data_IF_599304100952
#
_entry.id   IF_599304100952
#
_cell.length_a   1.000
_cell.length_b   1.000
_cell.length_c   1.000
_cell.angle_alpha   90.00
_cell.angle_beta   90.00
_cell.angle_gamma   90.00
#
_symmetry.space_group_name_H-M   'P 1'
#
loop_
_entity.id
_entity.type
_entity.pdbx_description
1 polymer ?
#
# COMPACT_ATOMS: atom_id res chain seq x y z
N UNK A 1 37.37 -10.70 12.11
CA UNK A 1 35.85 -10.80 11.85
C UNK A 1 35.19 -11.47 10.28
N UNK A 2 34.53 -12.83 10.74
CA UNK A 2 34.98 -13.87 9.26
C UNK A 2 33.87 -13.41 8.85
N UNK A 3 34.42 -12.97 6.96
CA UNK A 3 33.46 -12.62 5.70
C UNK A 3 32.95 -14.04 5.96
N UNK A 4 33.24 -14.89 6.16
CA UNK A 4 32.43 -16.41 5.36
C UNK A 4 31.02 -16.82 6.49
N UNK A 5 31.54 -16.25 8.09
CA UNK A 5 30.06 -16.55 8.41
C UNK A 5 29.44 -15.56 8.44
N UNK A 6 29.33 -14.34 7.80
CA UNK A 6 28.61 -13.02 7.47
C UNK A 6 27.55 -13.50 6.50
N UNK A 7 28.73 -13.58 4.88
CA UNK A 7 28.28 -14.68 3.81
C UNK A 7 27.10 -15.70 4.10
N UNK A 8 27.29 -16.52 5.08
CA UNK A 8 26.53 -17.88 5.49
C UNK A 8 25.20 -17.20 5.98
N UNK A 9 25.01 -15.82 6.70
CA UNK A 9 24.51 -15.68 7.37
C UNK A 9 23.32 -14.96 6.62
N UNK A 10 23.70 -14.01 5.64
CA UNK A 10 23.30 -13.52 4.50
C UNK A 10 22.47 -14.87 3.59
N UNK A 11 23.36 -15.88 3.31
CA UNK A 11 22.44 -16.84 2.35
C UNK A 11 21.41 -17.54 3.02
N UNK A 12 21.61 -17.81 4.11
CA UNK A 12 20.27 -18.18 5.14
C UNK A 12 18.93 -17.42 5.32
N UNK A 13 19.73 -16.65 5.27
CA UNK A 13 18.50 -15.45 5.79
C UNK A 13 17.75 -14.94 3.48
N UNK A 14 18.56 -15.25 2.75
CA UNK A 14 17.69 -15.05 1.30
C UNK A 14 17.18 -16.13 0.74
N UNK A 15 16.91 -17.47 1.46
CA UNK A 15 16.22 -18.65 0.81
C UNK A 15 14.98 -18.31 1.84
N UNK A 16 14.45 -17.74 3.09
CA UNK A 16 13.33 -17.20 3.39
C UNK A 16 12.73 -16.10 2.78
N UNK A 17 13.39 -15.11 2.32
CA UNK A 17 13.54 -14.00 1.46
C UNK A 17 12.80 -14.44 -0.09
N UNK A 18 13.51 -15.91 -0.73
CA UNK A 18 13.01 -15.87 -1.78
C UNK A 18 11.53 -16.55 -1.58
N UNK A 19 11.13 -17.58 -0.78
CA UNK A 19 10.28 -18.45 -0.42
C UNK A 19 8.40 -17.50 -0.18
N UNK A 20 9.12 -16.11 0.11
CA UNK A 20 8.08 -15.32 0.73
C UNK A 20 8.21 -14.31 -0.60
N UNK A 21 8.91 -14.51 -1.68
CA UNK A 21 9.12 -13.29 -2.87
C UNK A 21 8.24 -14.10 -3.89
N UNK A 22 7.95 -15.47 -4.30
CA UNK A 22 7.05 -15.81 -4.79
C UNK A 22 5.44 -15.68 -4.83
N UNK A 23 5.48 -15.64 -3.35
CA UNK A 23 4.13 -15.58 -2.78
C UNK A 23 3.77 -13.77 -2.54
N UNK A 24 5.02 -13.05 -2.33
CA UNK A 24 4.33 -11.78 -2.80
C UNK A 24 4.23 -11.16 -3.70
N UNK A 25 4.80 -12.02 -4.67
CA UNK A 25 4.85 -11.65 -6.28
C UNK A 25 3.69 -11.91 -6.89
N UNK A 26 3.36 -12.87 -6.48
CA UNK A 26 1.29 -13.00 -7.06
C UNK A 26 0.52 -12.13 -6.53
N UNK A 27 0.82 -11.82 -5.36
CA UNK A 27 -0.48 -10.91 -4.41
C UNK A 27 -0.19 -9.70 -5.16
N UNK A 28 1.33 -9.10 -5.22
CA UNK A 28 1.54 -8.04 -5.93
C UNK A 28 1.39 -7.59 -7.02
N UNK A 29 1.22 -8.85 -8.51
CA UNK A 29 0.94 -8.84 -9.32
C UNK A 29 -0.69 -8.95 -9.25
N UNK A 30 -1.67 -9.69 -8.71
CA UNK A 30 -2.88 -9.34 -8.51
C UNK A 30 -3.50 -7.89 -8.08
N UNK A 31 -3.38 -7.23 -7.36
CA UNK A 31 -3.11 -5.98 -6.64
C UNK A 31 -2.95 -5.07 -7.82
N UNK A 32 -1.39 -4.93 -8.47
CA UNK A 32 -1.33 -3.98 -9.34
C UNK A 32 -2.12 -4.39 -10.92
N UNK A 33 -2.74 -5.28 -10.75
CA UNK A 33 -3.58 -5.65 -11.79
C UNK A 33 -4.80 -5.27 -12.11
N UNK A 34 -5.09 -4.13 -10.96
CA UNK A 34 -6.14 -3.81 -10.51
C UNK A 34 -6.28 -2.44 -10.85
N UNK A 35 -4.82 -1.73 -10.39
CA UNK A 35 -4.32 -0.37 -10.91
C UNK A 35 -4.32 0.28 -11.92
N UNK A 36 -4.79 1.36 -12.55
CA UNK A 36 -4.50 2.39 -13.70
C UNK A 36 -3.17 2.94 -13.21
N UNK A 37 -2.48 2.44 -13.79
CA UNK A 37 -0.46 3.06 -14.24
C UNK A 37 -0.89 4.68 -14.86
N UNK A 38 -0.63 5.78 -14.34
CA UNK A 38 -0.44 6.50 -15.05
C UNK A 38 0.86 7.36 -14.31
N UNK A 39 1.44 8.71 -15.21
CA UNK A 39 2.67 9.05 -14.59
C UNK A 39 1.85 10.49 -13.53
N UNK A 40 0.36 10.63 -13.25
CA UNK A 40 -0.64 11.15 -12.75
C UNK A 40 -0.98 10.48 -11.27
N UNK A 41 -0.95 8.77 -11.48
CA UNK A 41 -1.73 8.20 -10.45
C UNK A 41 -1.17 6.71 -10.26
N UNK A 42 -0.70 5.84 -8.93
CA UNK A 42 -0.16 4.74 -8.96
C UNK A 42 1.20 4.70 -9.88
N UNK A 43 1.90 5.17 -10.80
CA UNK A 43 3.37 5.10 -11.33
C UNK A 43 4.29 4.80 -10.68
N UNK A 44 4.46 5.52 -9.50
CA UNK A 44 5.67 5.46 -8.28
C UNK A 44 5.53 5.00 -7.22
N UNK A 45 5.63 3.04 -7.06
CA UNK A 45 5.71 2.36 -5.66
C UNK A 45 6.79 3.33 -4.55
N UNK A 46 5.89 3.29 -3.51
CA UNK A 46 6.58 3.96 -1.90
C UNK A 46 7.02 5.35 -2.26
N UNK A 47 5.64 5.83 -3.24
CA UNK A 47 6.15 7.25 -3.08
C UNK A 47 5.09 8.18 -2.62
N UNK A 48 5.25 9.21 -1.52
CA UNK A 48 3.93 9.34 -0.85
C UNK A 48 3.36 10.77 -1.28
N UNK A 49 2.03 10.80 -2.27
CA UNK A 49 1.27 12.15 -2.60
C UNK A 49 0.39 12.71 -1.71
N UNK A 50 0.14 13.24 -1.80
CA UNK A 50 -0.84 14.58 -1.21
C UNK A 50 -1.09 15.27 -2.25
N UNK A 51 -2.92 16.11 -2.40
CA UNK A 51 -3.26 16.89 -3.35
C UNK A 51 -3.29 18.54 -2.13
N UNK A 52 -3.62 19.65 -3.06
CA UNK A 52 -3.61 21.14 -2.56
C UNK A 52 -4.50 21.01 -1.38
N UNK A 53 -5.67 20.33 -1.89
CA UNK A 53 -7.07 20.19 -0.76
C UNK A 53 -6.84 19.72 0.38
N UNK A 54 -6.24 19.20 0.68
CA UNK A 54 -6.20 17.97 1.84
C UNK A 54 -5.66 18.60 2.80
N UNK A 55 -6.36 18.17 4.18
CA UNK A 55 -5.75 19.18 5.17
C UNK A 55 -4.39 18.11 6.42
N UNK A 56 -4.11 18.79 6.61
CA UNK A 56 -3.08 18.63 7.23
C UNK A 56 -2.83 17.23 8.55
N UNK A 57 -4.31 17.14 8.80
CA UNK A 57 -4.46 16.20 9.75
C UNK A 57 -4.12 14.89 8.76
N UNK A 58 -4.92 14.66 7.40
CA UNK A 58 -5.20 13.83 6.21
C UNK A 58 -3.80 13.39 6.43
N UNK A 59 -2.89 14.73 5.70
CA UNK A 59 -1.56 14.44 5.15
C UNK A 59 -0.84 13.52 6.42
N UNK A 60 -0.46 14.37 7.21
CA UNK A 60 -0.09 13.66 8.54
C UNK A 60 -0.29 11.99 8.70
N UNK A 61 -1.46 11.51 9.14
CA UNK A 61 -1.60 10.67 9.08
C UNK A 61 -2.00 9.71 7.43
N UNK A 62 -1.27 9.95 6.67
CA UNK A 62 -1.37 9.12 5.90
C UNK A 62 0.39 8.90 5.37
N UNK A 63 1.50 9.83 5.75
CA UNK A 63 2.41 9.81 6.25
C UNK A 63 2.79 8.72 7.32
N UNK A 64 2.24 8.92 8.40
CA UNK A 64 2.56 7.39 8.90
C UNK A 64 2.11 6.32 8.95
N UNK A 65 0.81 5.71 8.21
CA UNK A 65 0.63 4.34 7.68
C UNK A 65 1.96 4.45 5.98
N UNK A 66 2.17 5.26 5.75
CA UNK A 66 3.41 4.82 4.60
C UNK A 66 4.72 4.58 5.20
N UNK A 67 5.13 5.02 6.20
CA UNK A 67 5.69 4.84 7.54
C UNK A 67 5.85 3.23 7.81
N UNK A 68 4.87 3.26 8.67
CA UNK A 68 4.27 1.80 8.96
C UNK A 68 4.44 0.89 8.15
N UNK A 69 4.08 1.27 7.13
CA UNK A 69 4.35 -0.14 6.12
C UNK A 69 5.88 -0.40 5.47
N UNK A 70 6.28 1.09 5.70
CA UNK A 70 8.05 0.51 4.95
C UNK A 70 8.78 -0.81 5.63
N UNK A 71 8.76 0.18 7.29
CA UNK A 71 9.06 -0.55 8.34
C UNK A 71 8.55 -2.11 8.60
N UNK A 72 7.33 -2.59 8.33
CA UNK A 72 6.77 -3.78 7.94
C UNK A 72 7.76 -4.20 6.54
N UNK A 73 7.95 -3.74 5.39
CA UNK A 73 8.81 -4.05 4.43
C UNK A 73 7.69 -4.46 3.39
N UNK A 74 6.63 -3.84 3.17
CA UNK A 74 5.58 -3.65 2.92
C UNK A 74 5.69 -2.80 1.62
N UNK A 75 5.45 -2.93 0.33
CA UNK A 75 5.19 -1.61 -0.96
C UNK A 75 3.53 -1.24 -0.63
N UNK A 76 4.16 -0.02 -1.09
CA UNK A 76 2.50 0.75 -1.38
C UNK A 76 2.29 1.46 -2.52
N UNK A 77 1.68 2.16 -2.93
CA UNK A 77 1.04 2.84 -3.91
C UNK A 77 0.39 4.06 -2.91
N UNK A 78 0.22 5.56 -3.14
CA UNK A 78 -0.53 6.85 -2.29
C UNK A 78 -1.39 6.84 -3.93
N UNK A 79 -2.68 7.79 -3.22
CA UNK A 79 -3.73 8.16 -4.34
C UNK A 79 -3.95 7.19 -5.46
N UNK A 80 -4.19 5.97 -5.16
CA UNK A 80 -4.01 4.61 -6.65
C UNK A 80 -5.53 4.59 -6.84
N UNK A 81 -5.41 4.84 -8.17
CA UNK A 81 -6.64 4.90 -8.77
C UNK A 81 -6.93 3.48 -9.34
N UNK A 82 -7.99 2.68 -8.97
CA UNK A 82 -8.47 1.25 -9.37
C UNK A 82 -8.53 1.43 -11.19
N UNK A 83 -8.92 0.61 -11.83
CA UNK A 83 -9.74 0.43 -13.10
C UNK A 83 -10.74 0.69 -13.22
N UNK A 84 -12.06 1.13 -12.46
CA UNK A 84 -13.21 1.49 -12.55
C UNK A 84 -12.77 3.43 -12.25
N UNK A 85 -11.92 3.64 -11.64
CA UNK A 85 -11.76 5.02 -11.72
C UNK A 85 -12.02 5.55 -10.50
N UNK A 86 -12.67 4.53 -9.87
CA UNK A 86 -12.57 4.93 -7.76
C UNK A 86 -11.17 5.32 -7.76
N UNK A 87 -10.70 6.03 -6.45
CA UNK A 87 -9.44 6.40 -5.89
C UNK A 87 -9.78 6.16 -4.39
N UNK A 88 -8.33 5.73 -3.98
CA UNK A 88 -7.84 4.80 -2.54
C UNK A 88 -7.03 6.00 -2.11
N UNK A 89 -6.70 6.39 -0.67
CA UNK A 89 -5.78 7.02 -0.12
C UNK A 89 -4.81 5.93 0.44
N UNK A 90 -4.20 5.23 0.38
CA UNK A 90 -2.72 4.48 0.28
C UNK A 90 -3.89 2.46 0.42
N UNK A 91 -2.57 2.17 -0.79
CA UNK A 91 -3.36 0.81 -1.18
C UNK A 91 -1.47 0.11 -0.78
N UNK A 92 -1.80 -0.73 0.31
CA UNK A 92 -0.53 -1.97 0.06
C UNK A 92 -0.89 -3.03 -1.09
N UNK A 93 0.11 -3.10 -1.83
CA UNK A 93 0.45 -3.84 -2.80
C UNK A 93 1.19 -4.56 -2.19
N UNK A 94 1.17 -5.05 -1.56
CA UNK A 94 2.05 -6.46 -0.76
C UNK A 94 1.11 -7.68 -0.49
N UNK A 95 0.42 -6.84 0.47
CA UNK A 95 -1.21 -7.83 1.18
C UNK A 95 -2.42 -7.47 0.35
N UNK A 96 -2.57 -6.81 -0.40
CA UNK A 96 -3.69 -6.08 -1.05
C UNK A 96 -4.73 -5.72 0.01
N UNK A 97 -4.17 -4.51 0.58
CA UNK A 97 -5.20 -4.19 1.90
C UNK A 97 -5.15 -2.19 1.72
N UNK A 98 -6.45 -1.86 1.42
CA UNK A 98 -6.41 -0.32 1.01
C UNK A 98 -6.71 0.50 2.52
N UNK A 99 -5.85 1.12 2.93
CA UNK A 99 -6.39 1.87 3.73
C UNK A 99 -7.03 3.83 3.65
N UNK A 100 -7.95 3.73 4.23
CA UNK A 100 -8.77 5.10 3.92
C UNK A 100 -8.80 5.72 5.31
N UNK A 101 -8.23 6.81 4.76
CA UNK A 101 -7.77 8.30 5.63
C UNK A 101 -9.15 8.72 6.14
N UNK A 102 -10.35 8.55 7.01
CA UNK A 102 -10.96 9.32 7.76
C UNK A 102 -10.76 10.64 8.44
N UNK A 103 -11.30 11.63 7.76
CA UNK A 103 -11.01 12.80 8.89
C UNK A 103 -12.76 13.77 9.16
N UNK A 104 -13.32 13.75 8.21
CA UNK A 104 -14.63 14.52 8.27
C UNK A 104 -15.39 13.54 7.62
N UNK A 105 -15.55 12.65 6.90
CA UNK A 105 -16.31 11.74 6.20
C UNK A 105 -16.68 10.71 7.55
N UNK A 106 -18.15 10.46 7.22
CA UNK A 106 -18.61 9.64 7.81
C UNK A 106 -18.85 8.20 7.67
N UNK A 107 -18.99 7.16 8.57
CA UNK A 107 -19.08 5.33 8.09
C UNK A 107 -19.56 5.10 7.13
N UNK A 108 -20.82 6.16 6.97
CA UNK A 108 -22.11 5.64 5.85
C UNK A 108 -21.38 6.23 4.50
N UNK A 109 -20.91 7.34 3.77
CA UNK A 109 -20.45 7.41 3.30
C UNK A 109 -18.94 6.74 2.63
N UNK A 110 -18.53 6.54 3.50
CA UNK A 110 -16.95 5.02 3.55
C UNK A 110 -17.86 3.86 2.81
N UNK A 111 -18.77 3.59 3.55
CA UNK A 111 -19.45 2.39 2.83
C UNK A 111 -19.84 2.26 1.94
N UNK A 112 -20.31 3.80 0.94
CA UNK A 112 -20.47 3.84 -0.37
C UNK A 112 -19.51 3.37 -1.45
N UNK A 113 -18.13 3.83 -0.55
CA UNK A 113 -17.25 3.91 -1.57
C UNK A 113 -16.09 2.35 -1.25
N UNK A 114 -16.20 2.19 -0.02
CA UNK A 114 -15.95 0.33 -0.51
C UNK A 114 -16.55 -0.20 -1.21
N UNK A 115 -17.61 -0.16 -1.72
CA UNK A 115 -18.67 -1.11 -2.80
C UNK A 115 -18.25 -0.78 -3.95
N UNK A 116 -17.54 0.21 -4.39
CA UNK A 116 -16.55 0.29 -5.43
C UNK A 116 -15.36 -0.15 -5.67
N UNK A 117 -15.08 -0.56 -4.19
CA UNK A 117 -13.36 -1.13 -4.74
C UNK A 117 -13.68 -2.31 -5.27
N UNK A 118 -12.20 -3.48 -5.60
CA UNK A 118 -12.10 -4.93 -5.92
C UNK A 118 -12.62 -5.42 -4.74
N UNK A 119 -13.12 -6.31 -4.75
CA UNK A 119 -13.76 -7.20 -3.62
C UNK A 119 -12.62 -8.40 -3.14
N UNK A 120 -11.54 -8.54 -3.95
CA UNK A 120 -10.36 -9.50 -3.49
C UNK A 120 -9.01 -7.96 -2.65
N UNK A 121 -9.58 -7.15 -2.00
CA UNK A 121 -9.13 -6.24 -1.43
C UNK A 121 -9.53 -6.14 -0.04
N UNK A 122 -9.01 -5.90 1.27
CA UNK A 122 -9.16 -5.73 2.09
C UNK A 122 -9.24 -4.14 2.48
N UNK A 123 -10.46 -3.74 2.98
CA UNK A 123 -10.21 -2.12 3.49
C UNK A 123 -10.18 -2.05 4.84
N UNK A 124 -9.28 -0.84 5.36
CA UNK A 124 -8.89 -0.52 6.60
C UNK A 124 -9.17 0.77 6.84
N UNK A 125 -10.30 1.07 7.99
CA UNK A 125 -10.13 2.91 8.17
C UNK A 125 -9.18 3.02 9.25
N UNK A 126 -8.73 4.14 9.40
CA UNK A 126 -7.44 4.78 9.55
C UNK A 126 -8.21 6.08 10.13
N UNK A 127 -8.44 6.57 11.11
CA UNK A 127 -9.26 8.21 11.66
C UNK A 127 -7.93 8.96 12.35
N UNK A 128 -8.06 10.32 11.56
CA UNK A 128 -7.06 11.43 11.93
C UNK A 128 -6.97 11.62 13.56
#
# INVERSE_FOLDING_TARGET
MDYEKIKASYYRSKRRAYFNQKYKREHIRSSLNLVRFSNRCGGHVNCIRFSLGESWQHIAKKVEVCCSLREMGHDFLTEAIFLNGSRCDVLDITEGVVYEILHSETDEQLGEKIKKYPETLAVMKVRC
#
